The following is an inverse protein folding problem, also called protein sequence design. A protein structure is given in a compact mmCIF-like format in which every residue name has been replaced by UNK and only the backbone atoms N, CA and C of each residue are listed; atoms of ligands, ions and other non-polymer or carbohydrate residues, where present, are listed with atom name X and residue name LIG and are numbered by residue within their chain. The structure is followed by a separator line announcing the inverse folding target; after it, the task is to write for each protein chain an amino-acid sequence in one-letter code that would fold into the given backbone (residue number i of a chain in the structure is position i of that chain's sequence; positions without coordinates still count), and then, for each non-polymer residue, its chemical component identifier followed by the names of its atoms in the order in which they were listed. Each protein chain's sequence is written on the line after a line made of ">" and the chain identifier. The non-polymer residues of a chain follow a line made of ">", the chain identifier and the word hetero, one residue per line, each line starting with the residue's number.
data_IF_681562972766
#
_entry.id   IF_681562972766
#
_cell.length_a   1.000
_cell.length_b   1.000
_cell.length_c   1.000
_cell.angle_alpha   90.00
_cell.angle_beta   90.00
_cell.angle_gamma   90.00
#
_symmetry.space_group_name_H-M   'P 1'
#
loop_
_entity.id
_entity.type
_entity.pdbx_description
1 polymer ?
#
# COMPACT_ATOMS: atom_id res chain seq x y z
N UNK A 1 21.08 4.09 7.26
CA UNK A 1 19.67 3.63 6.84
C UNK A 1 19.71 2.34 5.89
N UNK A 2 20.39 2.25 4.98
CA UNK A 2 20.65 1.06 3.92
C UNK A 2 20.71 -0.37 4.58
N UNK A 3 21.74 -0.56 5.61
CA UNK A 3 22.21 -1.90 6.09
C UNK A 3 21.03 -2.18 7.02
N UNK A 4 20.59 -1.38 7.76
CA UNK A 4 19.06 -1.66 8.36
C UNK A 4 17.88 -1.88 7.73
N UNK A 5 17.61 -1.41 6.71
CA UNK A 5 16.26 -1.78 5.64
C UNK A 5 16.71 -3.08 5.12
N UNK A 6 18.26 -3.95 4.78
CA UNK A 6 18.81 -5.28 4.33
C UNK A 6 18.43 -5.93 5.43
N UNK A 7 18.65 -5.66 6.71
CA UNK A 7 18.50 -6.62 7.75
C UNK A 7 16.85 -6.91 7.74
N UNK A 8 16.11 -5.86 8.19
CA UNK A 8 14.91 -5.76 8.50
C UNK A 8 14.06 -6.79 7.37
N UNK A 9 14.51 -6.63 5.92
CA UNK A 9 13.86 -7.11 4.25
C UNK A 9 14.48 -9.07 4.55
N UNK A 10 15.62 -9.17 4.78
CA UNK A 10 16.65 -10.68 5.37
C UNK A 10 15.40 -11.30 6.14
N UNK A 11 15.49 -10.76 7.57
CA UNK A 11 14.48 -11.16 8.30
C UNK A 11 13.11 -11.61 8.09
N UNK A 12 12.38 -10.55 7.55
CA UNK A 12 11.03 -10.78 7.02
C UNK A 12 10.89 -11.93 5.85
N UNK A 13 11.75 -12.36 4.94
CA UNK A 13 12.14 -12.94 4.23
C UNK A 13 12.55 -14.24 5.12
N UNK A 14 13.55 -14.68 5.84
CA UNK A 14 13.05 -15.56 6.30
C UNK A 14 12.20 -16.06 7.43
N UNK A 15 11.42 -14.92 7.86
CA UNK A 15 10.30 -15.21 8.56
C UNK A 15 9.24 -16.06 7.41
N UNK A 16 8.70 -15.01 6.81
CA UNK A 16 7.87 -15.97 6.11
C UNK A 16 7.96 -17.18 5.19
N UNK A 17 9.19 -17.47 4.99
CA UNK A 17 9.78 -18.89 4.39
C UNK A 17 9.67 -19.68 5.74
N UNK A 18 10.72 -19.46 7.11
CA UNK A 18 10.00 -20.22 8.26
C UNK A 18 8.88 -21.00 8.60
N UNK A 19 7.77 -19.56 8.18
CA UNK A 19 6.68 -19.68 8.87
C UNK A 19 5.60 -20.81 7.56
N UNK A 20 6.12 -20.70 6.48
CA UNK A 20 5.44 -21.92 5.44
C UNK A 20 4.62 -20.79 4.63
N UNK A 21 4.96 -19.25 4.39
CA UNK A 21 4.18 -18.79 3.71
C UNK A 21 2.71 -17.66 4.58
N UNK A 22 2.47 -16.84 4.05
CA UNK A 22 1.40 -15.76 5.17
C UNK A 22 -0.01 -16.28 4.71
N UNK A 23 -0.32 -16.97 3.89
CA UNK A 23 -1.93 -17.16 3.12
C UNK A 23 -1.75 -18.88 3.07
N UNK A 24 -1.03 -19.52 3.50
CA UNK A 24 -0.98 -20.33 2.75
C UNK A 24 -1.98 -21.48 4.28
N UNK A 25 -3.22 -22.18 4.01
CA UNK A 25 -3.56 -23.13 4.86
C UNK A 25 -2.92 -24.00 5.59
N UNK A 26 -3.03 -24.89 7.02
CA UNK A 26 -2.02 -25.51 7.56
C UNK A 26 -2.84 -26.92 6.57
N UNK A 27 -1.58 -28.03 6.45
CA UNK A 27 -1.75 -28.97 5.79
C UNK A 27 -3.36 -29.82 5.90
N UNK A 28 -3.54 -29.83 7.15
CA UNK A 28 -5.18 -30.32 7.21
C UNK A 28 -6.73 -30.13 6.81
N UNK A 29 -6.18 -28.50 6.72
CA UNK A 29 -6.99 -27.54 5.96
C UNK A 29 -7.27 -27.00 4.59
N UNK A 30 -5.90 -28.06 4.06
CA UNK A 30 -5.61 -27.75 2.30
C UNK A 30 -6.88 -28.49 1.70
N UNK A 31 -7.84 -28.01 0.57
CA UNK A 31 -8.53 -28.73 -0.76
C UNK A 31 -7.30 -29.05 -1.71
N UNK A 32 -6.41 -28.63 -1.73
CA UNK A 32 -5.37 -29.23 -2.91
C UNK A 32 -4.04 -29.16 -2.43
N UNK A 33 -3.38 -30.24 -1.92
CA UNK A 33 -1.88 -30.40 -1.41
C UNK A 33 -0.87 -30.00 -2.57
N UNK A 34 -1.19 -30.43 -3.67
CA UNK A 34 -0.55 -29.88 -4.81
C UNK A 34 0.63 -28.37 -4.86
N UNK A 35 2.01 -28.59 -4.91
CA UNK A 35 2.36 -27.61 -5.09
C UNK A 35 3.45 -27.69 -6.60
N UNK A 36 3.70 -26.07 -6.85
CA UNK A 36 4.10 -26.18 -8.27
C UNK A 36 5.55 -25.84 -7.71
N UNK A 37 6.64 -26.63 -8.80
CA UNK A 37 7.67 -26.58 -8.96
C UNK A 37 8.71 -25.71 -8.94
N UNK A 38 10.13 -25.76 -8.41
CA UNK A 38 10.93 -24.20 -8.64
C UNK A 38 10.77 -24.00 -9.59
N UNK A 39 11.35 -24.78 -10.54
CA UNK A 39 10.83 -24.67 -12.12
C UNK A 39 10.17 -23.44 -11.76
N UNK A 40 8.92 -24.00 -12.27
CA UNK A 40 7.04 -23.53 -12.68
C UNK A 40 7.31 -21.97 -12.09
N UNK A 41 7.74 -22.18 -11.08
CA UNK A 41 7.70 -20.78 -10.01
C UNK A 41 8.53 -19.42 -10.38
N UNK A 42 9.61 -19.98 -10.84
CA UNK A 42 10.69 -19.06 -11.18
C UNK A 42 10.56 -18.60 -12.50
N UNK A 43 9.51 -19.28 -13.38
CA UNK A 43 9.35 -19.52 -15.03
C UNK A 43 8.26 -18.26 -14.93
N UNK A 44 6.95 -18.86 -13.66
CA UNK A 44 5.93 -17.82 -13.67
C UNK A 44 6.63 -16.22 -13.02
N UNK A 45 7.37 -16.24 -12.43
CA UNK A 45 7.54 -14.70 -11.34
C UNK A 45 8.86 -14.19 -12.68
N UNK A 46 9.43 -14.49 -13.54
CA UNK A 46 10.57 -14.39 -14.06
C UNK A 46 9.42 -13.38 -15.33
N UNK A 47 8.61 -14.23 -15.77
CA UNK A 47 7.47 -13.75 -17.12
C UNK A 47 7.05 -12.52 -16.83
N UNK A 48 6.15 -12.63 -14.93
CA UNK A 48 5.41 -11.73 -14.57
C UNK A 48 6.48 -10.06 -14.11
N UNK A 49 7.69 -10.40 -13.88
CA UNK A 49 8.74 -9.14 -14.05
C UNK A 49 8.93 -8.34 -15.41
N UNK A 50 9.35 -9.45 -15.98
CA UNK A 50 9.76 -8.95 -17.46
C UNK A 50 8.11 -8.27 -17.95
N UNK A 51 7.20 -8.56 -18.09
CA UNK A 51 5.70 -8.22 -18.18
C UNK A 51 5.46 -6.71 -17.59
N UNK A 52 5.79 -6.76 -16.47
CA UNK A 52 5.48 -5.37 -15.87
C UNK A 52 6.80 -4.02 -15.89
N UNK A 53 7.91 -4.72 -15.93
CA UNK A 53 9.24 -3.82 -16.49
C UNK A 53 8.91 -3.45 -17.98
N UNK A 54 8.14 -4.18 -18.52
CA UNK A 54 8.29 -3.96 -20.09
C UNK A 54 6.71 -3.13 -19.84
N UNK A 55 5.84 -2.83 -19.11
CA UNK A 55 4.59 -2.08 -18.91
C UNK A 55 4.88 -0.56 -18.22
N UNK A 56 5.80 -0.35 -17.35
CA UNK A 56 6.83 0.54 -16.57
C UNK A 56 7.24 0.97 -17.92
N UNK A 57 8.08 0.80 -18.75
CA UNK A 57 9.06 1.44 -20.12
C UNK A 57 7.92 1.98 -20.63
N UNK A 58 6.90 1.18 -21.33
CA UNK A 58 6.00 1.74 -22.12
C UNK A 58 5.31 2.95 -21.62
N UNK A 59 5.01 3.04 -19.86
CA UNK A 59 4.53 4.25 -19.08
C UNK A 59 5.57 5.19 -19.65
N UNK A 60 6.42 4.92 -19.33
CA UNK A 60 8.09 6.10 -18.85
C UNK A 60 8.22 6.94 -20.08
N UNK A 61 8.12 6.11 -21.41
CA UNK A 61 8.51 6.34 -22.50
C UNK A 61 6.87 7.53 -22.95
N UNK A 62 5.59 7.13 -22.62
CA UNK A 62 4.35 8.04 -22.81
C UNK A 62 4.04 8.98 -22.27
N UNK A 63 4.26 8.48 -20.79
CA UNK A 63 4.41 9.77 -19.85
C UNK A 63 5.22 10.60 -19.26
N UNK A 64 5.31 11.84 -19.83
CA UNK A 64 6.71 12.52 -18.92
C UNK A 64 6.38 12.56 -17.32
N UNK A 65 7.32 12.35 -16.63
CA UNK A 65 7.49 12.41 -15.81
C UNK A 65 6.79 13.88 -15.00
N UNK A 66 6.18 13.91 -14.01
CA UNK A 66 5.05 15.23 -13.51
C UNK A 66 6.36 15.83 -12.23
N UNK A 67 7.56 16.04 -12.73
CA UNK A 67 8.28 16.30 -11.63
C UNK A 67 8.81 17.90 -12.00
N UNK A 68 8.97 18.62 -10.70
CA UNK A 68 9.29 20.11 -10.93
C UNK A 68 10.25 20.81 -11.62
N UNK A 69 10.92 21.88 -12.06
CA UNK A 69 12.16 21.68 -12.23
C UNK A 69 12.86 21.93 -11.52
N UNK A 70 14.35 21.41 -11.56
CA UNK A 70 15.90 21.33 -9.99
C UNK A 70 15.22 22.58 -9.46
N UNK A 71 15.05 23.29 -8.16
CA UNK A 71 15.15 24.27 -7.29
C UNK A 71 16.80 24.99 -7.67
N UNK A 72 16.53 26.31 -8.36
CA UNK A 72 17.53 27.39 -8.58
C UNK A 72 17.90 28.12 -7.35
N UNK A 73 18.75 28.97 -7.25
CA UNK A 73 18.52 29.55 -6.57
C UNK A 73 17.89 31.06 -7.23
N UNK A 74 17.14 31.73 -6.32
CA UNK A 74 15.85 32.55 -6.17
C UNK A 74 15.48 32.43 -7.74
N UNK A 75 14.81 30.62 -7.08
CA UNK A 75 13.68 30.56 -7.89
C UNK A 75 12.55 30.40 -7.05
N UNK A 76 11.06 31.74 -7.00
CA UNK A 76 9.98 31.60 -6.39
C UNK A 76 9.47 30.46 -6.27
N UNK A 77 9.16 30.08 -4.96
CA UNK A 77 8.32 29.18 -4.29
C UNK A 77 7.44 29.01 -5.18
N UNK A 78 7.34 27.92 -5.99
CA UNK A 78 6.03 27.62 -7.12
C UNK A 78 4.80 27.84 -5.91
N UNK A 79 3.90 28.98 -6.77
CA UNK A 79 2.63 29.12 -6.31
C UNK A 79 1.53 27.83 -5.18
N UNK A 80 1.78 26.98 -5.55
CA UNK A 80 1.08 25.56 -5.55
C UNK A 80 1.96 24.64 -5.45
N UNK A 81 2.68 24.02 -3.89
CA UNK A 81 3.45 22.95 -3.83
C UNK A 81 2.27 21.53 -3.58
N UNK A 82 2.84 20.84 -4.46
CA UNK A 82 1.86 19.38 -4.49
C UNK A 82 2.48 18.24 -3.97
N UNK A 83 1.74 17.43 -3.16
CA UNK A 83 2.70 16.19 -2.25
C UNK A 83 2.38 15.02 -3.47
N UNK A 84 3.29 14.07 -3.43
CA UNK A 84 3.47 13.01 -3.99
C UNK A 84 2.26 11.98 -3.83
N UNK A 85 1.44 11.61 -5.08
CA UNK A 85 0.07 10.99 -5.07
C UNK A 85 -0.23 10.48 -3.89
N UNK A 86 0.39 9.46 -2.95
CA UNK A 86 0.36 8.52 -2.13
C UNK A 86 0.51 9.31 -0.91
N UNK A 87 0.75 10.99 -0.85
CA UNK A 87 0.46 11.71 0.77
C UNK A 87 -0.47 12.74 0.24
N UNK A 88 -1.44 12.53 -0.97
CA UNK A 88 -1.95 13.55 -1.50
C UNK A 88 -3.81 13.26 -0.15
N UNK A 89 -3.93 12.56 0.22
CA UNK A 89 -5.04 11.99 1.28
C UNK A 89 -4.67 12.64 2.41
N UNK A 90 -3.24 13.32 3.22
CA UNK A 90 -2.93 14.02 4.39
C UNK A 90 -2.76 15.42 3.94
N UNK A 91 -2.74 15.57 2.61
CA UNK A 91 -2.63 17.16 1.60
C UNK A 91 -3.82 17.33 1.81
N UNK A 92 -4.86 16.64 1.79
CA UNK A 92 -6.43 16.99 1.66
C UNK A 92 -6.85 17.49 3.26
N UNK A 93 -6.25 16.63 4.25
CA UNK A 93 -6.28 17.06 5.56
C UNK A 93 -5.84 17.29 6.11
N UNK A 94 -4.33 18.14 5.58
CA UNK A 94 -4.01 19.65 5.84
C UNK A 94 -4.75 20.82 6.30
N UNK A 95 -5.51 20.78 4.55
CA UNK A 95 -6.74 21.67 4.58
C UNK A 95 -7.69 22.09 5.59
N UNK A 96 -7.67 21.46 6.70
CA UNK A 96 -8.80 21.30 7.28
C UNK A 96 -8.18 21.70 9.00
N UNK A 97 -7.23 21.83 9.19
CA UNK A 97 -6.89 22.58 10.89
C UNK A 97 -5.58 22.73 10.81
N UNK A 98 -5.05 21.79 12.02
CA UNK A 98 -3.84 22.12 12.91
C UNK A 98 -3.33 20.44 12.44
N UNK A 99 -2.09 21.23 11.78
CA UNK A 99 -1.01 20.43 10.82
C UNK A 99 -0.47 19.30 11.98
N UNK A 100 -0.47 19.48 12.96
CA UNK A 100 0.35 18.29 13.92
C UNK A 100 -1.00 17.53 14.39
N UNK A 101 -2.58 17.42 14.48
CA UNK A 101 -3.83 16.42 14.04
C UNK A 101 -3.80 15.97 12.95
N UNK A 102 -3.81 16.77 12.07
CA UNK A 102 -4.45 15.90 10.38
C UNK A 102 -3.24 15.46 9.76
N UNK A 103 -1.62 15.95 9.92
CA UNK A 103 -0.58 15.69 9.24
C UNK A 103 0.44 14.56 9.96
N UNK A 104 0.03 14.15 11.41
CA UNK A 104 0.52 13.12 12.46
C UNK A 104 0.12 12.47 12.81
N UNK A 105 -0.93 12.90 13.53
CA UNK A 105 -1.81 11.84 14.82
C UNK A 105 -2.58 10.94 13.95
N UNK A 106 -3.24 11.88 12.41
CA UNK A 106 -4.57 11.10 12.18
C UNK A 106 -3.56 10.01 11.71
N UNK A 107 -2.93 10.42 10.64
CA UNK A 107 -2.16 9.00 9.80
C UNK A 107 -1.54 8.10 10.56
N UNK A 108 -1.27 8.25 12.04
CA UNK A 108 -0.56 7.20 13.05
C UNK A 108 -1.62 6.57 13.30
N UNK A 109 -2.85 7.30 13.82
CA UNK A 109 -3.98 6.08 14.16
C UNK A 109 -3.81 5.35 13.13
N UNK A 110 -4.38 5.79 11.53
CA UNK A 110 -4.75 4.90 10.27
C UNK A 110 -3.73 3.92 10.60
N UNK A 111 -2.74 3.66 10.52
CA UNK A 111 -1.26 2.55 10.96
C UNK A 111 -1.45 1.83 12.22
N UNK A 112 -2.12 2.46 13.44
CA UNK A 112 -2.08 1.64 14.16
C UNK A 112 -3.45 0.49 14.41
N UNK A 113 -4.05 1.63 13.56
CA UNK A 113 -5.74 0.79 12.92
C UNK A 113 -5.15 -0.57 11.98
N UNK A 114 -4.69 -0.55 11.56
CA UNK A 114 -4.44 -1.32 10.60
C UNK A 114 -3.32 -2.36 10.99
N UNK A 115 -2.44 -2.24 11.88
CA UNK A 115 -1.92 -3.01 12.62
C UNK A 115 -2.55 -3.79 13.77
N UNK A 116 -2.98 -3.26 14.34
CA UNK A 116 -3.98 -4.08 14.95
C UNK A 116 -5.10 -4.90 14.62
N UNK A 117 -5.50 -5.18 13.10
CA UNK A 117 -6.84 -6.10 12.10
C UNK A 117 -6.07 -7.18 13.18
N UNK A 118 -5.59 -7.76 13.54
CA UNK A 118 -5.10 -9.49 13.57
C UNK A 118 -5.46 -9.84 15.04
N UNK A 119 -5.21 -8.62 15.53
CA UNK A 119 -5.18 -8.69 17.54
C UNK A 119 -6.85 -7.99 17.75
N UNK A 120 -7.54 -7.85 16.96
CA UNK A 120 -9.08 -6.55 17.74
C UNK A 120 -10.12 -7.58 17.07
N UNK A 121 -9.73 -8.08 15.61
CA UNK A 121 -10.80 -8.54 14.55
C UNK A 121 -10.72 -9.84 14.26
N UNK A 122 -11.89 -10.64 14.66
CA UNK A 122 -12.04 -12.27 13.98
C UNK A 122 -11.24 -12.53 12.63
N UNK A 123 -10.19 -13.58 13.09
CA UNK A 123 -9.39 -14.31 12.23
C UNK A 123 -10.26 -14.90 11.06
N UNK A 124 -9.93 -14.99 9.88
CA UNK A 124 -10.25 -16.24 8.83
C UNK A 124 -10.08 -17.43 9.32
N UNK A 125 -10.94 -18.11 9.19
CA UNK A 125 -10.69 -19.91 9.86
C UNK A 125 -9.75 -20.14 8.68
N UNK A 126 -8.43 -21.17 9.24
CA UNK A 126 -7.56 -21.55 8.82
C UNK A 126 -7.84 -22.31 7.02
N UNK A 127 -8.78 -22.93 7.28
CA UNK A 127 -9.27 -23.36 5.44
C UNK A 127 -9.96 -22.36 4.91
N UNK A 128 -10.20 -21.04 5.02
CA UNK A 128 -10.40 -19.86 4.19
C UNK A 128 -8.99 -18.68 4.20
N UNK A 129 -7.76 -19.29 4.70
CA UNK A 129 -6.77 -18.46 4.29
C UNK A 129 -6.10 -18.46 2.66
N UNK A 130 -5.84 -17.43 2.56
CA UNK A 130 -5.51 -17.16 1.10
C UNK A 130 -6.92 -17.12 -0.06
N UNK A 131 -7.98 -17.65 0.23
CA UNK A 131 -9.44 -17.20 -0.44
C UNK A 131 -9.58 -15.62 -0.64
N UNK A 132 -10.35 -15.19 -1.61
CA UNK A 132 -10.31 -13.87 -1.71
C UNK A 132 -11.53 -13.68 -1.12
N UNK A 133 -11.67 -12.61 -0.28
CA UNK A 133 -12.91 -12.11 0.65
C UNK A 133 -13.71 -13.29 1.45
N UNK A 134 -12.50 -13.67 2.48
CA UNK A 134 -13.05 -14.84 3.43
C UNK A 134 -14.38 -14.33 4.26
N UNK A 135 -15.34 -15.46 4.81
CA UNK A 135 -16.46 -14.79 5.62
C UNK A 135 -16.08 -14.15 7.18
N UNK A 136 -14.99 -15.67 7.18
CA UNK A 136 -14.52 -15.27 9.07
C UNK A 136 -13.77 -14.00 9.57
N UNK A 137 -13.78 -12.75 8.75
CA UNK A 137 -13.13 -11.75 8.66
C UNK A 137 -13.84 -10.49 7.97
N UNK A 138 -15.01 -10.92 7.65
CA UNK A 138 -16.03 -9.54 7.21
C UNK A 138 -15.71 -8.37 7.78
N UNK A 139 -16.17 -8.20 9.37
CA UNK A 139 -15.72 -7.00 10.13
C UNK A 139 -14.34 -6.12 9.58
N UNK A 140 -13.48 -7.01 9.66
CA UNK A 140 -12.44 -6.08 9.35
C UNK A 140 -11.95 -6.07 7.73
N UNK A 141 -12.68 -6.69 6.20
CA UNK A 141 -12.44 -6.05 5.33
C UNK A 141 -13.78 -5.14 5.13
N UNK A 142 -14.90 -4.96 5.82
CA UNK A 142 -16.30 -3.91 5.55
C UNK A 142 -14.95 -2.62 6.02
N UNK A 143 -14.32 -2.56 7.15
CA UNK A 143 -13.29 -1.64 7.94
C UNK A 143 -12.12 -1.46 7.03
N UNK A 144 -11.71 -1.86 6.62
CA UNK A 144 -10.71 -1.66 5.20
C UNK A 144 -11.24 -1.25 4.15
N UNK A 145 -12.26 -1.79 3.58
CA UNK A 145 -13.00 -0.70 2.69
C UNK A 145 -13.86 0.26 2.71
N UNK A 146 -14.15 0.62 3.99
CA UNK A 146 -14.41 1.77 4.23
C UNK A 146 -12.91 2.80 4.32
N UNK A 147 -11.92 2.33 5.20
CA UNK A 147 -10.73 3.23 5.17
C UNK A 147 -10.20 3.10 3.71
N UNK A 148 -9.56 2.64 2.84
CA UNK A 148 -9.92 2.33 1.76
C UNK A 148 -10.48 3.63 0.67
N UNK A 149 -11.75 3.08 0.80
CA UNK A 149 -12.82 4.52 0.30
C UNK A 149 -12.45 5.89 0.72
N UNK A 150 -12.19 6.00 2.23
CA UNK A 150 -12.07 7.49 2.92
C UNK A 150 -10.72 7.93 2.14
N UNK A 151 -9.80 6.94 2.09
CA UNK A 151 -8.77 7.97 1.75
C UNK A 151 -8.74 8.10 -0.04
N UNK A 152 -9.32 7.00 -0.67
CA UNK A 152 -9.31 7.46 -1.98
C UNK A 152 -10.29 8.64 -2.43
N UNK A 153 -11.25 8.91 -1.23
CA UNK A 153 -12.17 10.06 -1.65
C UNK A 153 -11.44 11.66 -1.16
N UNK A 154 -10.50 11.13 0.02
CA UNK A 154 -9.91 12.21 0.47
C UNK A 154 -8.22 12.34 -1.02
N UNK A 155 -7.91 11.62 -1.09
CA UNK A 155 -6.89 11.42 -2.73
C UNK A 155 -7.73 12.86 -3.99
N UNK A 156 -8.83 12.02 -4.26
CA UNK A 156 -9.28 12.56 -5.45
C UNK A 156 -10.22 14.23 -5.23
N UNK A 157 -10.55 14.14 -3.42
CA UNK A 157 -10.61 15.67 -3.31
C UNK A 157 -9.06 16.81 -3.20
N UNK A 158 -7.78 16.07 -2.78
CA UNK A 158 -6.97 16.65 -3.24
C UNK A 158 -6.54 17.36 -4.77
N UNK A 159 -7.17 16.56 -5.48
CA UNK A 159 -6.57 17.18 -6.95
C UNK A 159 -7.72 18.04 -7.58
N UNK A 160 -8.78 18.65 -7.00
CA UNK A 160 -9.66 19.71 -6.88
C UNK A 160 -9.14 21.07 -6.14
N UNK A 161 -8.65 21.94 -6.06
CA UNK A 161 -8.09 23.32 -5.67
C UNK A 161 -9.96 23.73 -5.04
N UNK A 162 -10.21 23.91 -3.95
CA UNK A 162 -11.09 24.64 -3.47
C UNK A 162 -11.24 26.11 -3.89
N UNK A 163 -12.14 26.13 -4.67
CA UNK A 163 -12.55 27.14 -5.74
C UNK A 163 -12.85 28.86 -4.32
N UNK A 164 -12.14 28.83 -3.47
CA UNK A 164 -12.56 30.32 -2.81
C UNK A 164 -12.37 31.55 -3.57
N UNK A 165 -13.38 31.53 -4.50
CA UNK A 165 -13.66 33.06 -4.76
C UNK A 165 -13.81 33.85 -3.66
N UNK A 166 -12.28 34.37 -3.20
CA UNK A 166 -12.39 35.86 -2.36
C UNK A 166 -11.45 36.94 -3.08
#
# INVERSE_FOLDING_TARGET
>A
MTLGLLGVGAWHLFRVRRDGGIAVPPPEARRDPSRISRFELVRREALAAILATAALIVVSCVLPAPIAPPIREGTALAVEARAPWFFLWVQQLLKWGDPFIFGVLIPVMVIVLLAGIPYWLPNPRPEELGRWFPSGNRTAQLLLAILVIILLLLTILALFPLSTSA
#
